data_IF_835083650223
#
_entry.id   IF_835083650223
#
_cell.length_a   1.000
_cell.length_b   1.000
_cell.length_c   1.000
_cell.angle_alpha   90.00
_cell.angle_beta   90.00
_cell.angle_gamma   90.00
#
_symmetry.space_group_name_H-M   'P 1'
#
loop_
_entity.id
_entity.type
_entity.pdbx_description
1 polymer ?
#
# COMPACT_ATOMS: atom_id res chain seq x y z
N UNK A 1 -9.02 -32.10 11.84
CA UNK A 1 -10.03 -31.72 12.19
C UNK A 1 -9.26 -30.10 13.48
N UNK A 2 -8.90 -29.40 12.16
CA UNK A 2 -8.38 -27.46 12.83
C UNK A 2 -8.16 -26.65 12.29
N UNK A 3 -8.72 -26.74 11.23
CA UNK A 3 -8.78 -25.39 10.04
C UNK A 3 -10.37 -24.68 10.40
N UNK A 4 -11.33 -25.11 10.77
CA UNK A 4 -12.50 -23.89 11.22
C UNK A 4 -12.45 -23.12 11.75
N UNK A 5 -11.87 -23.17 13.15
CA UNK A 5 -11.55 -22.88 13.78
C UNK A 5 -10.53 -21.69 14.29
N UNK A 6 -9.43 -21.38 13.18
CA UNK A 6 -8.55 -20.21 13.02
C UNK A 6 -9.35 -19.50 12.26
N UNK A 7 -10.11 -19.52 11.21
CA UNK A 7 -11.06 -18.50 10.50
C UNK A 7 -12.20 -18.23 11.60
N UNK A 8 -12.85 -18.87 12.14
CA UNK A 8 -14.00 -18.35 12.98
C UNK A 8 -13.71 -17.44 13.79
N UNK A 9 -12.29 -17.72 15.10
CA UNK A 9 -12.19 -17.17 15.96
C UNK A 9 -11.59 -15.44 15.65
N UNK A 10 -11.18 -14.59 14.51
CA UNK A 10 -11.08 -13.33 14.54
C UNK A 10 -12.47 -12.68 14.13
N UNK A 11 -13.06 -13.62 13.10
CA UNK A 11 -14.16 -12.53 12.65
C UNK A 11 -15.72 -12.48 13.85
N UNK A 12 -15.15 -13.59 15.22
CA UNK A 12 -16.18 -13.46 16.34
C UNK A 12 -16.17 -12.42 17.08
N UNK A 13 -14.63 -12.23 16.93
CA UNK A 13 -13.98 -11.39 18.00
C UNK A 13 -14.24 -10.31 17.35
N UNK A 14 -13.95 -9.72 15.95
CA UNK A 14 -14.38 -8.54 15.12
C UNK A 14 -15.90 -8.14 15.45
N UNK A 15 -16.99 -9.21 15.69
CA UNK A 15 -18.01 -8.73 15.25
C UNK A 15 -18.46 -8.47 17.05
N UNK A 16 -18.00 -9.32 18.15
CA UNK A 16 -18.29 -8.76 19.02
C UNK A 16 -17.63 -7.40 19.79
N UNK A 17 -16.25 -6.92 19.01
CA UNK A 17 -16.18 -5.49 19.60
C UNK A 17 -16.90 -4.57 18.75
N UNK A 18 -17.52 -4.77 17.31
CA UNK A 18 -18.26 -3.67 16.57
C UNK A 18 -19.55 -3.97 17.50
N UNK A 19 -20.18 -4.61 17.79
CA UNK A 19 -21.62 -4.90 18.75
C UNK A 19 -21.60 -4.08 20.26
N UNK A 20 -20.34 -4.26 20.67
CA UNK A 20 -20.18 -3.54 21.53
C UNK A 20 -19.77 -2.05 21.55
N UNK A 21 -19.14 -2.07 20.75
CA UNK A 21 -18.95 -0.17 19.88
C UNK A 21 -20.27 0.59 20.05
N UNK A 22 -20.69 -0.41 19.19
CA UNK A 22 -22.26 -0.17 18.47
C UNK A 22 -23.57 0.41 19.60
N UNK A 23 -23.22 -0.54 21.18
CA UNK A 23 -23.97 -1.06 22.04
C UNK A 23 -23.31 0.62 23.19
N UNK A 24 -22.54 0.73 23.15
CA UNK A 24 -21.94 1.34 24.65
C UNK A 24 -21.27 2.89 24.13
N UNK A 25 -21.28 2.92 22.75
CA UNK A 25 -20.64 4.46 22.28
C UNK A 25 -21.99 5.15 21.76
N UNK A 26 -21.93 6.49 22.19
CA UNK A 26 -22.64 7.70 21.68
C UNK A 26 -23.07 7.40 20.21
N UNK A 27 -24.60 7.59 19.64
CA UNK A 27 -25.01 7.20 17.94
C UNK A 27 -24.59 8.13 17.33
N UNK A 28 -24.04 9.46 17.65
CA UNK A 28 -23.30 10.31 16.51
C UNK A 28 -21.99 9.85 16.26
N UNK A 29 -21.13 9.21 17.41
CA UNK A 29 -19.84 8.85 17.14
C UNK A 29 -19.79 7.42 16.48
N UNK A 30 -21.22 6.64 16.57
CA UNK A 30 -21.21 5.06 15.72
C UNK A 30 -21.72 6.13 14.10
N UNK A 31 -22.31 7.37 14.11
CA UNK A 31 -22.96 7.17 12.64
C UNK A 31 -21.64 8.39 12.12
N UNK A 32 -20.84 9.12 12.85
CA UNK A 32 -19.36 9.64 12.29
C UNK A 32 -18.73 8.51 11.73
N UNK A 33 -18.27 7.32 12.59
CA UNK A 33 -17.41 5.88 12.27
C UNK A 33 -17.70 5.56 10.64
N UNK A 34 -19.04 5.07 11.01
CA UNK A 34 -19.61 4.87 9.34
C UNK A 34 -19.83 5.32 8.12
N UNK A 35 -19.85 7.04 8.43
CA UNK A 35 -19.95 8.03 7.14
C UNK A 35 -18.67 8.04 6.84
N UNK A 36 -17.50 7.76 7.96
CA UNK A 36 -16.01 7.79 7.28
C UNK A 36 -15.58 6.60 6.74
N UNK A 37 -15.88 5.73 7.61
CA UNK A 37 -15.01 4.15 6.97
C UNK A 37 -16.36 3.53 5.69
N UNK A 38 -17.73 4.37 5.44
CA UNK A 38 -18.22 3.71 4.30
C UNK A 38 -17.83 3.55 2.66
N UNK A 39 -17.33 4.98 2.60
CA UNK A 39 -16.61 5.43 1.15
C UNK A 39 -15.50 4.70 1.21
N UNK A 40 -14.51 4.37 2.07
CA UNK A 40 -13.15 3.48 2.20
C UNK A 40 -13.47 1.96 1.84
N UNK A 41 -13.96 1.53 2.83
CA UNK A 41 -14.64 -0.44 2.78
C UNK A 41 -15.06 0.22 1.23
N UNK A 42 -16.21 0.79 0.64
CA UNK A 42 -16.78 0.78 -0.74
C UNK A 42 -15.51 1.05 -2.13
N UNK A 43 -14.73 1.64 -1.62
CA UNK A 43 -13.35 1.69 -2.59
C UNK A 43 -12.64 0.40 -2.55
N UNK A 44 -12.68 -0.11 -1.40
CA UNK A 44 -11.49 -1.06 -0.98
C UNK A 44 -12.04 -2.52 -1.69
N UNK A 45 -13.46 -2.72 -1.50
CA UNK A 45 -14.31 -3.77 -2.23
C UNK A 45 -14.08 -3.38 -4.10
N UNK A 46 -14.52 -2.29 -4.55
CA UNK A 46 -14.57 -2.20 -5.92
C UNK A 46 -13.30 -1.93 -6.39
N UNK A 47 -11.91 -1.12 -5.97
CA UNK A 47 -10.94 -1.70 -6.55
C UNK A 47 -10.27 -2.98 -6.76
N UNK A 48 -10.19 -3.74 -5.55
CA UNK A 48 -10.06 -5.23 -5.62
C UNK A 48 -10.64 -5.63 -6.60
N UNK A 49 -11.97 -5.73 -6.79
CA UNK A 49 -12.71 -6.53 -7.86
C UNK A 49 -12.14 -6.01 -9.69
N UNK A 50 -11.95 -4.62 -9.32
CA UNK A 50 -11.34 -3.84 -10.92
C UNK A 50 -10.02 -4.67 -11.06
N UNK A 51 -8.92 -4.64 -10.30
CA UNK A 51 -7.68 -5.24 -10.15
C UNK A 51 -8.07 -6.60 -10.59
N UNK A 52 -8.78 -7.76 -9.47
CA UNK A 52 -8.52 -9.04 -9.71
C UNK A 52 -9.36 -9.66 -11.24
N UNK A 53 -10.17 -9.02 -11.82
CA UNK A 53 -10.75 -8.93 -13.02
C UNK A 53 -9.66 -8.69 -14.00
N UNK A 54 -9.04 -7.85 -13.54
CA UNK A 54 -7.63 -7.03 -14.77
C UNK A 54 -6.58 -7.97 -14.85
N UNK A 55 -6.57 -8.89 -13.67
CA UNK A 55 -5.62 -10.11 -13.55
C UNK A 55 -5.88 -11.25 -14.22
N UNK A 56 -7.17 -11.55 -14.00
CA UNK A 56 -7.99 -12.71 -15.02
C UNK A 56 -8.23 -12.34 -16.41
N UNK A 57 -7.91 -11.09 -16.80
CA UNK A 57 -8.52 -10.92 -18.21
C UNK A 57 -6.73 -10.95 -18.71
N UNK A 58 -5.83 -10.65 -17.92
CA UNK A 58 -4.29 -11.05 -18.22
C UNK A 58 -3.52 -9.64 -18.31
N UNK A 59 -4.22 -8.68 -17.89
CA UNK A 59 -3.71 -7.42 -18.31
C UNK A 59 -2.25 -7.23 -18.00
N UNK A 60 -1.62 -7.53 -16.34
CA UNK A 60 -0.43 -7.76 -15.69
C UNK A 60 0.69 -8.48 -16.27
N UNK A 61 0.21 -9.59 -17.09
CA UNK A 61 0.50 -10.51 -17.67
C UNK A 61 1.23 -9.52 -19.17
N UNK A 62 0.38 -9.17 -19.46
CA UNK A 62 1.11 -8.29 -20.89
C UNK A 62 1.56 -6.93 -20.50
N UNK A 63 1.42 -6.45 -19.61
CA UNK A 63 2.12 -5.10 -19.07
C UNK A 63 3.81 -5.83 -18.80
N UNK A 64 3.74 -7.20 -18.11
CA UNK A 64 4.96 -7.68 -17.77
C UNK A 64 5.86 -8.09 -19.30
N UNK A 65 5.11 -9.05 -19.96
CA UNK A 65 5.74 -9.58 -21.30
C UNK A 65 6.21 -8.17 -21.85
N UNK A 66 5.64 -6.74 -22.11
CA UNK A 66 6.34 -5.59 -22.28
C UNK A 66 7.40 -4.98 -22.24
N UNK A 67 7.65 -5.10 -20.44
CA UNK A 67 8.46 -4.84 -19.83
C UNK A 67 9.75 -5.68 -19.82
N UNK A 68 9.41 -7.08 -19.93
CA UNK A 68 10.00 -7.99 -20.17
C UNK A 68 10.97 -8.25 -21.72
N UNK A 69 10.63 -7.06 -22.63
CA UNK A 69 11.25 -6.68 -24.01
C UNK A 69 12.30 -6.09 -24.10
N UNK A 70 13.65 -6.41 -24.74
CA UNK A 70 14.99 -6.02 -24.67
C UNK A 70 15.88 -5.39 -23.47
N UNK A 71 15.80 -4.20 -23.08
CA UNK A 71 17.02 -3.92 -22.20
C UNK A 71 16.95 -4.26 -20.83
N UNK A 72 15.38 -5.30 -20.33
CA UNK A 72 14.92 -5.99 -19.70
C UNK A 72 15.90 -6.98 -19.25
N UNK A 73 16.66 -7.89 -20.40
CA UNK A 73 17.61 -8.91 -19.73
C UNK A 73 18.84 -8.43 -19.16
N UNK A 74 18.78 -7.45 -19.61
CA UNK A 74 20.37 -6.84 -17.84
C UNK A 74 20.03 -6.62 -16.69
N UNK A 75 20.60 -6.95 -15.78
CA UNK A 75 20.62 -6.41 -13.93
C UNK A 75 20.17 -5.63 -14.28
N UNK A 76 20.70 -3.89 -14.63
CA UNK A 76 20.22 -2.73 -14.54
C UNK A 76 18.93 -2.21 -15.19
N UNK A 77 18.45 -3.46 -16.56
CA UNK A 77 17.75 -2.36 -17.33
C UNK A 77 15.95 -3.83 -16.46
N UNK A 78 16.70 -4.84 -15.70
CA UNK A 78 15.86 -5.26 -15.50
C UNK A 78 15.29 -4.67 -13.79
N UNK A 79 15.74 -3.97 -12.92
CA UNK A 79 15.67 -3.31 -11.99
C UNK A 79 15.00 -2.09 -12.46
N UNK A 80 14.98 -1.38 -13.79
CA UNK A 80 14.48 0.11 -13.75
C UNK A 80 13.39 -0.79 -14.14
N UNK A 81 12.44 -1.86 -14.84
CA UNK A 81 11.67 -2.64 -14.73
C UNK A 81 10.59 -2.43 -13.84
N UNK A 82 11.18 -3.24 -12.72
CA UNK A 82 10.69 -3.55 -11.10
C UNK A 82 10.23 -2.19 -11.02
N UNK A 83 10.65 -1.30 -10.61
CA UNK A 83 10.96 0.28 -10.35
C UNK A 83 9.53 0.49 -10.69
N UNK A 84 9.49 0.74 -12.41
CA UNK A 84 8.50 1.14 -12.72
C UNK A 84 7.24 0.43 -11.95
N UNK A 85 7.29 -0.49 -12.48
CA UNK A 85 6.56 -1.65 -12.14
C UNK A 85 5.56 -0.97 -10.83
N UNK A 86 6.61 -1.35 -10.25
CA UNK A 86 6.49 -1.07 -8.12
C UNK A 86 5.96 0.16 -8.29
N UNK A 87 6.32 1.26 -8.36
CA UNK A 87 6.08 2.61 -8.53
C UNK A 87 4.21 2.59 -9.10
N UNK A 88 4.36 2.68 -10.17
CA UNK A 88 2.78 2.74 -10.66
C UNK A 88 2.06 1.69 -10.00
N UNK A 89 2.19 0.58 -9.71
CA UNK A 89 1.18 -0.23 -8.95
C UNK A 89 1.25 0.79 -7.90
N UNK A 90 1.77 0.53 -7.05
CA UNK A 90 1.83 1.42 -5.42
C UNK A 90 1.09 2.81 -5.50
N UNK A 91 1.71 3.40 -6.58
CA UNK A 91 0.88 4.88 -6.59
C UNK A 91 -0.76 4.46 -6.56
N UNK A 92 -0.82 4.08 -7.68
CA UNK A 92 -2.56 3.94 -8.44
C UNK A 92 -3.25 2.86 -7.97
N UNK A 93 -2.74 1.29 -7.40
CA UNK A 93 -3.48 0.80 -6.79
C UNK A 93 -2.94 -0.06 -5.37
N UNK A 94 -2.51 0.77 -5.13
CA UNK A 94 -2.11 0.52 -3.13
C UNK A 94 -0.68 -0.34 -3.15
N UNK A 95 -0.14 -0.18 -2.01
CA UNK A 95 0.70 -1.02 -1.22
C UNK A 95 0.69 -2.52 -1.74
N UNK A 96 -0.54 -2.92 -0.79
CA UNK A 96 -0.94 -3.67 -0.66
C UNK A 96 -1.51 -4.87 -2.04
N UNK A 97 -1.71 -4.14 -2.67
CA UNK A 97 -1.64 -4.65 -4.64
C UNK A 97 -0.54 -4.87 -4.99
N UNK A 98 0.51 -4.14 -4.85
CA UNK A 98 1.76 -4.28 -5.54
C UNK A 98 2.84 -5.25 -4.56
N UNK A 99 2.61 -5.48 -3.39
CA UNK A 99 3.18 -6.82 -2.51
C UNK A 99 2.33 -8.09 -3.00
N UNK A 100 1.37 -8.07 -3.70
CA UNK A 100 0.48 -9.07 -4.37
C UNK A 100 0.67 -9.17 -5.35
N UNK A 101 0.96 -8.49 -6.78
CA UNK A 101 0.60 -8.65 -7.83
C UNK A 101 1.93 -8.82 -8.16
N UNK A 102 3.08 -7.69 -8.47
CA UNK A 102 3.94 -7.55 -8.52
C UNK A 102 5.15 -8.07 -8.35
N UNK A 103 5.21 -8.91 -6.67
CA UNK A 103 6.32 -9.72 -6.52
C UNK A 103 6.06 -10.94 -7.24
N UNK A 104 5.45 -11.80 -7.13
CA UNK A 104 5.46 -12.78 -8.03
C UNK A 104 5.87 -13.01 -8.92
N UNK A 105 5.52 -11.56 -9.93
CA UNK A 105 6.11 -11.55 -11.37
C UNK A 105 7.20 -10.86 -11.41
N UNK A 106 8.17 -9.70 -10.74
CA UNK A 106 9.36 -9.81 -10.71
C UNK A 106 9.96 -11.32 -9.96
N UNK A 107 9.91 -12.11 -9.13
CA UNK A 107 10.66 -13.07 -8.84
C UNK A 107 10.76 -14.20 -10.32
N UNK A 108 9.71 -14.28 -11.05
CA UNK A 108 9.80 -15.12 -12.30
C UNK A 108 10.74 -13.99 -13.27
N UNK A 109 10.48 -13.08 -13.27
CA UNK A 109 11.51 -12.13 -14.49
C UNK A 109 13.01 -11.85 -14.04
N UNK A 110 13.20 -11.82 -12.93
CA UNK A 110 14.51 -12.57 -12.08
C UNK A 110 15.21 -13.60 -12.33
N UNK A 111 14.32 -15.02 -12.03
CA UNK A 111 14.57 -16.42 -12.52
C UNK A 111 15.29 -16.53 -14.04
N UNK A 112 13.95 -15.92 -15.22
CA UNK A 112 14.11 -16.14 -16.21
C UNK A 112 15.40 -15.19 -17.19
N UNK A 113 15.63 -14.34 -16.16
CA UNK A 113 16.89 -13.16 -16.17
C UNK A 113 18.11 -14.17 -15.95
N UNK A 114 18.03 -15.07 -15.19
CA UNK A 114 19.47 -15.85 -14.17
C UNK A 114 19.91 -15.16 -13.70
N UNK A 115 18.95 -13.64 -12.68
CA UNK A 115 19.03 -13.02 -11.87
C UNK A 115 19.16 -13.41 -10.09
N UNK A 116 19.72 -13.08 -9.01
CA UNK A 116 19.14 -13.14 -7.69
C UNK A 116 17.48 -12.78 -7.59
N UNK A 117 16.69 -13.10 -7.19
CA UNK A 117 15.40 -12.53 -7.37
C UNK A 117 15.36 -11.65 -6.04
N UNK A 118 15.86 -12.27 -4.72
CA UNK A 118 15.81 -10.99 -3.53
C UNK A 118 15.85 -9.69 -3.53
N UNK A 119 17.40 -9.31 -4.16
CA UNK A 119 17.17 -7.95 -4.29
C UNK A 119 16.18 -7.13 -4.60
N UNK A 120 15.50 -7.81 -6.20
CA UNK A 120 14.34 -6.77 -6.71
C UNK A 120 13.54 -7.29 -5.86
N UNK A 121 13.05 -8.41 -5.10
CA UNK A 121 12.03 -8.47 -4.18
C UNK A 121 11.57 -7.56 -2.80
N UNK A 122 12.95 -7.41 -2.67
CA UNK A 122 13.28 -5.98 -1.57
C UNK A 122 12.58 -5.04 -2.07
N UNK A 123 13.22 -4.18 -2.85
CA UNK A 123 13.11 -3.33 -3.66
C UNK A 123 11.53 -3.22 -4.04
N UNK A 124 10.66 -3.94 -4.69
CA UNK A 124 9.16 -3.93 -4.51
C UNK A 124 8.72 -3.47 -3.22
N UNK A 125 8.97 -4.28 -1.87
CA UNK A 125 8.42 -4.15 -1.34
C UNK A 125 9.08 -2.80 -0.33
N UNK A 126 10.21 -2.30 -0.57
CA UNK A 126 10.07 -1.00 -0.03
C UNK A 126 9.91 -0.35 -0.57
N UNK A 127 9.33 0.17 -2.04
CA UNK A 127 8.87 1.28 -3.01
C UNK A 127 7.26 1.00 -2.38
N UNK A 128 6.73 -0.47 -2.30
CA UNK A 128 5.55 -0.26 -1.69
C UNK A 128 4.98 0.32 -1.17
N UNK A 129 6.17 0.51 0.55
CA UNK A 129 5.64 1.19 1.45
C UNK A 129 6.08 2.63 1.26
N UNK A 130 7.37 2.85 0.61
CA UNK A 130 7.68 4.42 0.59
C UNK A 130 7.14 5.42 -0.63
N UNK A 131 6.75 4.63 -1.76
CA UNK A 131 5.99 5.29 -2.75
C UNK A 131 4.76 5.17 -2.64
N UNK A 132 3.89 5.07 -1.61
CA UNK A 132 2.42 4.92 -0.89
C UNK A 132 2.08 6.10 -0.83
N UNK A 133 2.60 7.47 -0.76
CA UNK A 133 1.91 9.04 -0.36
C UNK A 133 1.47 9.68 -1.37
N UNK A 134 2.05 9.57 -2.64
CA UNK A 134 1.66 10.38 -3.24
C UNK A 134 -0.16 10.31 -3.70
N UNK A 135 -0.74 9.36 -3.82
CA UNK A 135 -2.02 9.91 -4.21
C UNK A 135 -3.03 9.08 -2.42
N UNK A 136 -4.36 9.00 -2.08
CA UNK A 136 -5.23 8.89 -1.84
C UNK A 136 -5.48 7.36 -1.28
N UNK A 137 -5.24 6.73 -3.14
CA UNK A 137 -5.81 5.45 -2.93
C UNK A 137 -4.11 4.67 -2.71
N UNK A 138 -3.29 5.02 -2.87
CA UNK A 138 -2.19 4.82 -2.60
C UNK A 138 -2.17 3.40 -1.20
N UNK A 139 -2.59 4.20 -0.10
CA UNK A 139 -2.50 3.40 0.83
C UNK A 139 -4.17 3.43 1.90
N UNK A 140 -4.03 2.61 2.58
CA UNK A 140 -5.12 2.81 3.64
C UNK A 140 -5.56 4.43 4.91
N UNK A 141 -4.10 4.47 5.02
CA UNK A 141 -4.16 5.65 5.96
C UNK A 141 -4.20 7.01 5.63
N UNK A 142 -3.62 6.93 4.10
CA UNK A 142 -4.01 8.16 3.02
C UNK A 142 -5.55 8.47 2.88
N UNK A 143 -6.15 7.20 2.77
CA UNK A 143 -8.04 7.63 2.33
C UNK A 143 -8.59 7.85 4.01
N UNK A 144 -7.70 7.32 5.31
CA UNK A 144 -8.47 7.83 6.49
C UNK A 144 -8.30 8.88 6.66
N UNK A 145 -7.08 9.61 6.50
CA UNK A 145 -6.57 11.24 6.52
C UNK A 145 -7.52 12.10 5.75
N UNK A 146 -7.30 11.71 4.76
CA UNK A 146 -8.45 12.85 3.21
C UNK A 146 -10.19 12.44 3.96
N UNK A 147 -10.43 11.40 4.50
CA UNK A 147 -11.35 11.87 5.29
C UNK A 147 -11.58 12.31 6.56
N UNK A 148 -10.66 13.22 7.29
CA UNK A 148 -11.00 13.65 8.23
C UNK A 148 -11.80 15.43 7.59
N UNK A 149 -11.47 15.53 6.52
CA UNK A 149 -12.00 17.07 6.25
C UNK A 149 -10.81 17.79 6.48
N UNK A 150 -9.74 17.64 6.57
CA UNK A 150 -8.59 18.68 6.60
C UNK A 150 -7.81 19.14 5.58
N UNK A 151 -8.27 17.95 4.28
CA UNK A 151 -7.48 18.45 2.86
C UNK A 151 -8.88 18.79 2.66
N UNK A 152 -8.83 19.83 1.46
CA UNK A 152 -9.92 20.16 0.52
C UNK A 152 -9.70 19.62 -0.82
N UNK A 153 -9.73 18.43 -0.56
CA UNK A 153 -10.42 17.73 -1.71
C UNK A 153 -8.76 17.12 -2.18
N UNK A 154 -8.70 15.94 -3.04
CA UNK A 154 -7.65 15.25 -3.71
C UNK A 154 -6.93 16.07 -3.95
N UNK A 155 -6.84 17.43 -4.98
CA UNK A 155 -5.71 18.34 -5.41
C UNK A 155 -4.90 18.72 -3.91
N UNK A 156 -5.86 19.32 -3.09
CA UNK A 156 -4.92 19.72 -2.32
C UNK A 156 -3.95 18.67 -1.48
N UNK A 157 -4.20 17.49 -1.10
CA UNK A 157 -3.69 16.19 -0.61
C UNK A 157 -2.11 16.32 -1.53
N UNK A 158 -2.52 16.22 -2.85
CA UNK A 158 -1.69 15.87 -3.65
C UNK A 158 -0.13 17.11 -3.83
N UNK A 159 -0.67 18.28 -3.63
CA UNK A 159 0.13 19.08 -3.44
C UNK A 159 1.07 19.43 -1.76
N UNK A 160 0.39 18.67 -0.97
CA UNK A 160 1.26 18.69 0.31
C UNK A 160 1.93 17.04 -0.04
N UNK A 161 1.46 16.25 -0.49
CA UNK A 161 2.21 14.77 -0.71
C UNK A 161 3.06 14.44 -1.61
N UNK A 162 3.41 15.32 -3.15
CA UNK A 162 4.05 15.28 -4.13
C UNK A 162 5.41 15.07 -3.64
N UNK A 163 5.82 16.25 -3.14
CA UNK A 163 7.43 16.96 -2.84
C UNK A 163 7.73 15.59 -1.97
N UNK A 164 7.42 15.21 -0.74
CA UNK A 164 7.70 14.60 0.32
C UNK A 164 7.82 12.93 -0.50
N UNK A 165 7.00 12.40 -1.23
CA UNK A 165 6.70 11.49 -2.00
C UNK A 165 7.77 11.13 -3.22
N UNK A 166 7.99 12.60 -3.60
CA UNK A 166 9.42 12.24 -4.64
C UNK A 166 10.42 12.01 -4.22
N UNK A 167 10.71 12.82 -2.69
CA UNK A 167 11.66 12.63 -1.24
C UNK A 167 12.01 11.56 -1.42
N UNK A 168 10.73 10.52 -0.91
CA UNK A 168 10.58 8.96 -0.06
C UNK A 168 11.37 8.23 -1.49
N UNK A 169 11.01 8.16 -2.36
CA UNK A 169 11.13 7.64 -3.87
C UNK A 169 12.34 7.67 -4.28
N UNK A 170 13.18 9.01 -4.39
CA UNK A 170 14.80 9.25 -4.66
C UNK A 170 15.41 8.33 -3.56
N UNK A 171 15.49 8.88 -2.59
CA UNK A 171 16.11 7.96 -1.51
C UNK A 171 16.02 6.67 -1.23
N UNK A 172 15.02 5.87 -1.96
CA UNK A 172 14.70 4.96 -2.22
C UNK A 172 15.45 3.89 -3.26
N UNK A 173 14.85 4.57 -4.56
CA UNK A 173 15.90 4.13 -5.35
C UNK A 173 17.14 4.69 -5.69
N UNK A 174 17.84 5.39 -5.17
CA UNK A 174 19.60 5.96 -4.71
C UNK A 174 19.60 4.81 -3.59
N UNK A 175 19.45 4.33 -2.53
CA UNK A 175 19.32 3.52 -1.52
C UNK A 175 19.44 1.51 -2.47
N UNK A 176 18.43 1.67 -2.90
CA UNK A 176 18.34 0.27 -3.40
C UNK A 176 19.16 0.19 -4.35
N UNK A 177 20.22 1.08 -5.65
CA UNK A 177 20.57 1.02 -6.78
C UNK A 177 21.76 0.67 -5.59
N UNK A 178 22.39 1.54 -5.01
CA UNK A 178 24.20 1.64 -3.85
C UNK A 178 24.00 -0.08 -3.73
N UNK A 179 22.79 -0.78 -3.21
CA UNK A 179 22.97 -1.09 -2.30
C UNK A 179 22.99 -2.99 -2.98
N UNK A 180 22.41 -2.36 -4.14
CA UNK A 180 21.87 -4.18 -4.88
C UNK A 180 22.35 -3.84 -6.33
N UNK A 181 23.63 -3.02 -6.76
CA UNK A 181 24.21 -2.71 -8.04
C UNK A 181 24.77 -4.14 -8.55
N UNK A 182 25.70 -4.32 -7.23
CA UNK A 182 26.69 -5.47 -8.13
C UNK A 182 25.90 -6.97 -7.64
N UNK A 183 25.23 -6.96 -6.80
CA UNK A 183 24.44 -8.24 -6.94
C UNK A 183 23.24 -8.66 -7.79
N UNK A 184 22.61 -7.25 -8.65
CA UNK A 184 22.49 -7.33 -10.10
C UNK A 184 23.15 -7.59 -11.51
N UNK A 185 23.99 -8.01 -11.38
CA UNK A 185 25.61 -8.39 -12.15
C UNK A 185 24.88 -10.16 -12.56
N UNK A 186 25.04 -10.34 -13.98
CA UNK A 186 24.52 -12.15 -13.64
C UNK A 186 25.19 -12.70 -13.34
N UNK A 187 24.49 -14.30 -12.42
CA UNK A 187 25.35 -15.29 -11.76
C UNK A 187 25.99 -15.84 -12.40
N UNK A 188 27.27 -16.38 -12.29
CA UNK A 188 27.91 -17.71 -12.92
C UNK A 188 26.96 -18.93 -12.86
N UNK A 189 26.45 -19.00 -11.71
CA UNK A 189 25.38 -20.10 -11.58
C UNK A 189 24.53 -20.14 -12.28
N UNK A 190 24.09 -19.34 -13.30
CA UNK A 190 22.34 -19.79 -13.95
C UNK A 190 22.10 -21.19 -14.11
N UNK A 191 21.20 -21.67 -12.92
CA UNK A 191 21.05 -22.75 -13.03
C UNK A 191 20.65 -23.42 -14.39
N UNK A 192 20.64 -24.32 -14.91
CA UNK A 192 20.39 -24.76 -16.31
C UNK A 192 18.92 -25.51 -16.37
N UNK A 193 18.46 -25.45 -15.50
CA UNK A 193 17.16 -26.68 -15.44
C UNK A 193 16.03 -25.80 -15.94
N UNK A 194 15.92 -24.38 -15.37
CA UNK A 194 14.49 -23.30 -15.77
C UNK A 194 14.68 -22.82 -16.96
N UNK A 195 15.03 -22.76 -18.03
CA UNK A 195 15.33 -22.39 -19.37
C UNK A 195 14.30 -22.40 -19.93
N UNK A 196 13.06 -23.67 -19.90
CA UNK A 196 12.18 -24.57 -20.45
C UNK A 196 10.57 -24.12 -20.44
N UNK A 197 10.22 -23.45 -19.39
CA UNK A 197 9.07 -23.19 -19.69
C UNK A 197 8.78 -21.44 -20.66
N UNK A 198 8.87 -21.96 -21.84
CA UNK A 198 8.25 -21.03 -22.06
C UNK A 198 7.21 -20.11 -21.96
N UNK A 199 6.54 -19.08 -23.06
CA UNK A 199 5.45 -18.18 -22.41
C UNK A 199 4.26 -19.18 -22.72
N UNK A 200 3.72 -19.55 -21.86
CA UNK A 200 2.13 -20.02 -21.90
C UNK A 200 1.97 -19.03 -22.46
N UNK A 201 1.65 -19.29 -23.62
CA UNK A 201 0.53 -17.91 -24.43
C UNK A 201 -0.64 -18.46 -24.23
N UNK A 202 -1.20 -18.07 -23.26
CA UNK A 202 -2.28 -18.36 -22.40
C UNK A 202 -2.98 -17.23 -23.27
N UNK A 203 -4.13 -17.98 -24.20
CA UNK A 203 -4.83 -17.16 -24.92
C UNK A 203 -5.64 -16.39 -24.48
N UNK A 204 -5.42 -14.85 -25.31
CA UNK A 204 -5.60 -13.91 -24.43
C UNK A 204 -7.54 -13.67 -24.17
N UNK A 205 -7.72 -13.47 -22.96
CA UNK A 205 -9.23 -13.29 -22.59
C UNK A 205 -10.00 -12.16 -23.37
N UNK A 206 -11.24 -12.52 -23.72
CA UNK A 206 -11.48 -11.69 -24.70
C UNK A 206 -12.20 -9.97 -24.27
N UNK A 207 -12.21 -10.35 -22.88
CA UNK A 207 -12.33 -9.02 -21.92
C UNK A 207 -10.56 -7.98 -21.66
N UNK A 208 -9.63 -8.42 -22.21
CA UNK A 208 -8.18 -8.13 -22.15
C UNK A 208 -8.31 -6.59 -22.43
N UNK A 209 -8.86 -6.08 -23.27
CA UNK A 209 -8.93 -4.32 -24.16
C UNK A 209 -9.85 -3.86 -23.43
N UNK A 210 -10.95 -4.51 -22.84
CA UNK A 210 -11.71 -3.74 -22.18
C UNK A 210 -11.27 -3.26 -20.86
N UNK A 211 -10.82 -4.56 -20.47
CA UNK A 211 -9.90 -3.96 -18.55
C UNK A 211 -8.80 -3.60 -18.66
N UNK A 212 -8.05 -3.44 -20.08
CA UNK A 212 -6.99 -2.22 -20.33
C UNK A 212 -7.46 -0.79 -20.42
N UNK A 213 -8.61 -0.88 -21.19
CA UNK A 213 -9.29 0.90 -21.11
C UNK A 213 -9.88 0.85 -19.80
N UNK A 214 -11.04 0.23 -19.06
CA UNK A 214 -11.49 0.82 -17.78
C UNK A 214 -10.30 0.96 -16.92
N UNK A 215 -9.29 0.34 -16.92
CA UNK A 215 -7.88 0.57 -15.81
C UNK A 215 -7.41 1.66 -16.38
N UNK A 216 -7.32 2.27 -17.91
CA UNK A 216 -6.44 3.34 -17.99
C UNK A 216 -6.95 4.47 -18.32
N UNK A 217 -8.70 4.38 -18.38
CA UNK A 217 -9.45 5.31 -17.88
C UNK A 217 -9.21 6.05 -16.41
N UNK A 218 -9.74 4.62 -15.60
CA UNK A 218 -9.79 5.27 -14.06
C UNK A 218 -8.51 6.01 -12.94
N UNK A 219 -7.15 4.92 -13.62
CA UNK A 219 -6.19 5.72 -13.26
C UNK A 219 -6.05 7.31 -13.01
N UNK A 220 -6.45 8.44 -14.23
CA UNK A 220 -6.59 9.22 -14.04
C UNK A 220 -7.72 10.16 -13.42
N UNK A 221 -8.60 9.21 -13.25
CA UNK A 221 -9.83 9.80 -12.58
C UNK A 221 -9.91 9.70 -10.77
N UNK A 222 -8.66 8.80 -10.61
CA UNK A 222 -8.10 8.98 -9.35
C UNK A 222 -7.01 9.97 -9.14
N UNK A 223 -6.95 10.85 -9.65
CA UNK A 223 -6.57 12.02 -9.26
C UNK A 223 -7.32 13.13 -9.12
N UNK A 224 -8.75 13.03 -9.86
CA UNK A 224 -9.45 14.48 -10.08
C UNK A 224 -10.03 14.28 -8.88
N UNK A 225 -11.11 15.80 -8.44
CA UNK A 225 -11.88 15.82 -7.55
C UNK A 225 -12.98 15.33 -6.96
N UNK A 226 -13.39 13.87 -8.08
CA UNK A 226 -14.25 13.17 -8.12
C UNK A 226 -14.08 11.95 -6.74
N UNK A 227 -15.23 12.04 -6.26
CA UNK A 227 -14.56 10.94 -5.36
C UNK A 227 -14.34 9.18 -5.78
N UNK A 228 -13.19 8.87 -5.41
CA UNK A 228 -12.58 7.95 -5.07
C UNK A 228 -13.47 6.72 -5.18
N UNK A 229 -14.31 6.55 -4.52
CA UNK A 229 -15.28 5.29 -4.37
C UNK A 229 -16.27 5.11 -5.33
N UNK A 230 -16.52 6.21 -6.37
CA UNK A 230 -18.10 6.54 -7.28
C UNK A 230 -16.81 5.98 -8.51
N UNK A 231 -15.35 6.69 -8.65
CA UNK A 231 -14.91 6.12 -9.83
C UNK A 231 -14.28 5.09 -10.00
N UNK A 232 -14.60 3.71 -9.13
CA UNK A 232 -13.88 2.44 -8.76
C UNK A 232 -15.57 1.71 -8.94
N UNK A 233 -16.48 2.25 -8.29
CA UNK A 233 -17.83 1.55 -8.32
C UNK A 233 -18.04 1.36 -9.68
N UNK A 234 -18.10 2.49 -10.20
CA UNK A 234 -18.20 2.65 -12.07
C UNK A 234 -17.64 1.52 -12.83
N UNK A 235 -15.94 1.71 -12.68
CA UNK A 235 -15.55 0.53 -13.00
C UNK A 235 -15.50 -0.73 -12.66
N UNK A 236 -15.69 -1.19 -11.81
CA UNK A 236 -16.00 -2.50 -11.13
C UNK A 236 -17.63 -3.07 -11.70
N UNK A 237 -18.75 -2.10 -11.78
CA UNK A 237 -19.86 -2.38 -12.29
C UNK A 237 -19.85 -2.96 -13.71
N UNK A 238 -18.81 -1.44 -14.51
CA UNK A 238 -18.43 -1.84 -16.02
C UNK A 238 -17.62 -3.36 -16.20
N UNK A 239 -16.62 -3.59 -15.39
CA UNK A 239 -15.97 -4.96 -15.45
C UNK A 239 -17.09 -6.42 -14.68
N UNK A 240 -17.89 -6.20 -14.11
CA UNK A 240 -18.52 -7.46 -13.76
C UNK A 240 -20.02 -7.46 -14.68
N UNK A 241 -20.25 -6.48 -14.81
CA UNK A 241 -21.71 -6.72 -15.96
C UNK A 241 -20.65 -7.48 -17.56
N UNK A 242 -19.23 -7.01 -17.89
CA UNK A 242 -19.04 -7.61 -18.56
C UNK A 242 -18.64 -9.15 -18.87
N UNK A 243 -17.77 -9.51 -17.45
CA UNK A 243 -17.57 -10.92 -17.29
C UNK A 243 -18.68 -11.38 -16.83
N UNK A 244 -20.00 -11.38 -16.74
CA UNK A 244 -21.17 -12.05 -15.98
C UNK A 244 -22.01 -11.96 -17.47
N UNK A 245 -21.29 -11.22 -18.71
CA UNK A 245 -21.88 -11.94 -19.79
C UNK A 245 -20.84 -12.88 -20.35
N UNK A 246 -19.82 -12.84 -20.39
CA UNK A 246 -18.39 -13.55 -21.20
C UNK A 246 -18.15 -15.01 -20.35
N UNK A 247 -17.50 -14.69 -18.82
CA UNK A 247 -17.68 -16.02 -17.60
C UNK A 247 -17.75 -15.92 -16.63
N UNK A 248 -19.24 -15.97 -16.35
CA UNK A 248 -19.19 -16.02 -14.96
C UNK A 248 -18.98 -17.05 -13.78
N UNK A 249 -17.79 -17.92 -14.14
CA UNK A 249 -17.16 -18.82 -13.46
C UNK A 249 -15.96 -17.86 -12.27
N UNK A 250 -15.40 -16.87 -12.70
CA UNK A 250 -14.47 -15.88 -12.61
C UNK A 250 -15.12 -15.05 -11.46
N UNK A 251 -16.81 -14.93 -11.31
CA UNK A 251 -17.51 -13.90 -10.24
C UNK A 251 -17.74 -15.03 -9.15
N UNK A 252 -16.62 -14.50 -7.77
CA UNK A 252 -16.66 -15.26 -6.91
C UNK A 252 -16.56 -14.23 -5.88
N UNK A 253 -17.13 -14.38 -4.45
CA UNK A 253 -16.79 -13.52 -3.15
C UNK A 253 -15.20 -13.04 -2.54
N UNK A 254 -14.65 -13.95 -3.69
CA UNK A 254 -12.81 -14.19 -3.13
C UNK A 254 -12.53 -12.45 -3.80
N UNK A 255 -13.07 -12.08 -4.81
CA UNK A 255 -12.40 -10.86 -5.80
C UNK A 255 -12.61 -9.57 -4.65
N UNK A 256 -12.97 -9.42 -3.58
CA UNK A 256 -13.36 -9.09 -2.47
C UNK A 256 -12.29 -9.26 -1.39
N UNK A 257 -11.83 -8.29 -0.87
CA UNK A 257 -10.75 -8.81 0.70
C UNK A 257 -11.21 -8.45 1.98
N UNK A 258 -12.19 -9.37 1.74
CA UNK A 258 -12.94 -9.50 2.98
C UNK A 258 -12.18 -9.57 4.19
N UNK A 259 -11.25 -10.05 4.28
CA UNK A 259 -10.26 -9.98 5.51
C UNK A 259 -9.61 -9.10 5.89
N UNK A 260 -9.44 -8.28 5.28
CA UNK A 260 -8.17 -6.79 4.96
C UNK A 260 -9.15 -5.56 5.59
N UNK A 261 -10.34 -6.00 4.80
CA UNK A 261 -11.44 -4.66 5.12
C UNK A 261 -12.22 -5.35 6.81
N UNK A 262 -12.11 -6.35 7.23
CA UNK A 262 -12.49 -6.65 8.34
C UNK A 262 -11.75 -6.27 9.66
N UNK A 263 -10.13 -6.70 8.95
CA UNK A 263 -9.10 -6.10 9.83
C UNK A 263 -8.93 -4.74 9.93
N UNK A 264 -9.14 -4.10 9.03
CA UNK A 264 -9.35 -2.46 9.02
C UNK A 264 -10.44 -1.42 10.23
N UNK A 265 -11.49 -2.17 9.82
CA UNK A 265 -12.47 -1.53 10.84
C UNK A 265 -12.11 -2.25 12.09
N UNK A 266 -12.11 -3.56 12.54
CA UNK A 266 -11.43 -4.17 13.56
C UNK A 266 -10.45 -3.33 14.36
N UNK A 267 -9.54 -2.76 13.71
CA UNK A 267 -8.50 -1.91 14.20
C UNK A 267 -8.52 -0.74 14.65
N UNK A 268 -9.67 0.40 13.87
CA UNK A 268 -10.17 1.86 13.74
C UNK A 268 -10.98 1.66 15.35
N UNK A 269 -12.13 0.57 14.84
CA UNK A 269 -12.63 -0.05 16.48
C UNK A 269 -12.01 0.29 17.40
N UNK A 270 -10.69 -0.44 17.36
CA UNK A 270 -10.15 -0.89 18.61
C UNK A 270 -9.69 0.50 19.39
N UNK A 271 -9.19 1.48 18.53
CA UNK A 271 -8.27 2.18 18.70
C UNK A 271 -9.42 3.32 18.89
N UNK A 272 -10.81 3.37 18.54
CA UNK A 272 -11.75 4.45 18.97
C UNK A 272 -11.87 4.04 20.33
N UNK A 273 -11.85 2.82 20.97
CA UNK A 273 -12.26 2.08 22.08
C UNK A 273 -11.28 2.64 22.93
N UNK A 274 -9.57 2.58 22.75
CA UNK A 274 -8.65 3.16 23.78
C UNK A 274 -9.03 4.66 23.86
N UNK A 275 -9.42 5.49 22.77
CA UNK A 275 -9.35 6.43 22.64
C UNK A 275 -9.92 7.09 23.64
N UNK A 276 -11.35 6.52 23.60
CA UNK A 276 -12.44 6.99 24.70
C UNK A 276 -12.20 6.99 26.08
N UNK A 277 -10.89 5.67 26.34
CA UNK A 277 -10.09 5.83 27.59
C UNK A 277 -9.77 6.73 28.15
N UNK A 278 -9.69 7.75 27.14
CA UNK A 278 -8.59 8.89 27.39
C UNK A 278 -7.02 9.24 27.18
N UNK A 279 -7.12 8.11 26.25
CA UNK A 279 -5.76 8.33 25.52
C UNK A 279 -5.35 9.14 24.80
N UNK A 280 -6.64 10.01 23.53
CA UNK A 280 -6.48 10.81 22.87
C UNK A 280 -6.33 12.23 23.52
N UNK A 281 -6.78 12.59 24.41
CA UNK A 281 -6.13 14.23 25.68
C UNK A 281 -4.63 13.83 25.48
N UNK A 282 -3.84 12.60 26.15
CA UNK A 282 -2.88 12.20 26.57
C UNK A 282 -1.82 12.44 25.09
N UNK A 283 -2.13 12.00 24.21
CA UNK A 283 -1.57 11.95 22.57
C UNK A 283 -1.86 14.14 22.09
N UNK A 284 -3.01 14.45 22.12
CA UNK A 284 -2.92 15.70 22.26
C UNK A 284 -1.87 16.87 22.94
N UNK A 285 -2.00 16.54 24.22
CA UNK A 285 -1.31 17.14 24.97
C UNK A 285 0.07 16.62 25.01
N UNK A 286 0.63 15.52 24.95
CA UNK A 286 2.38 15.27 24.90
C UNK A 286 2.72 16.42 23.37
N UNK A 287 1.96 16.29 22.40
CA UNK A 287 2.60 17.16 21.40
C UNK A 287 2.09 18.40 21.46
N UNK A 288 1.10 19.03 22.21
CA UNK A 288 1.21 20.28 22.04
C UNK A 288 2.15 21.18 22.94
N UNK A 289 2.70 20.34 23.72
CA UNK A 289 4.18 20.49 24.33
C UNK A 289 5.41 21.56 23.48
N UNK A 290 4.84 20.70 22.13
CA UNK A 290 5.93 21.32 21.23
C UNK A 290 5.76 22.79 20.35
N UNK A 291 6.87 23.63 20.98
CA UNK A 291 6.90 24.97 20.41
C UNK A 291 6.99 25.48 19.30
N UNK A 292 7.26 24.33 18.23
CA UNK A 292 7.98 25.08 16.83
C UNK A 292 6.81 24.02 16.20
N UNK A 293 6.45 24.85 14.94
CA UNK A 293 5.63 24.24 14.32
C UNK A 293 6.29 22.57 13.33
N UNK A 294 7.65 22.58 12.90
CA UNK A 294 8.69 22.28 12.28
C UNK A 294 9.06 20.63 13.15
N UNK A 295 9.21 21.27 14.81
CA UNK A 295 9.55 20.27 15.70
C UNK A 295 8.10 19.04 16.05
N UNK A 296 7.03 19.68 15.66
CA UNK A 296 5.74 19.43 15.42
C UNK A 296 5.70 18.01 14.53
N UNK A 297 6.41 18.49 13.55
CA UNK A 297 5.92 17.73 12.04
C UNK A 297 7.08 16.33 12.24
N UNK A 298 8.19 17.00 12.84
CA UNK A 298 9.66 15.59 12.92
C UNK A 298 8.97 14.86 13.74
N UNK A 299 8.57 15.31 14.91
CA UNK A 299 7.51 14.34 16.50
C UNK A 299 6.60 13.76 16.07
N UNK A 300 5.72 13.96 14.76
CA UNK A 300 4.91 13.13 14.25
C UNK A 300 5.24 11.78 13.65
N UNK A 301 6.13 12.24 12.54
CA UNK A 301 6.65 11.39 11.45
C UNK A 301 7.35 10.21 12.35
N UNK A 302 7.74 11.25 13.52
CA UNK A 302 8.90 9.88 13.91
C UNK A 302 8.20 9.21 15.10
N UNK A 303 7.01 9.45 15.79
CA UNK A 303 6.52 8.77 16.29
C UNK A 303 5.87 7.72 15.56
N UNK A 304 5.11 8.12 14.47
CA UNK A 304 4.31 7.33 13.40
C UNK A 304 5.13 6.22 12.96
N UNK A 305 6.60 6.64 12.39
CA UNK A 305 7.47 5.87 12.44
C UNK A 305 7.71 4.42 13.20
N UNK A 306 7.87 4.83 14.45
CA UNK A 306 7.96 4.25 15.73
C UNK A 306 7.29 2.71 15.90
N UNK A 307 5.51 3.80 16.19
CA UNK A 307 4.46 3.21 16.63
C UNK A 307 4.55 2.03 15.61
N UNK A 308 4.67 2.65 13.99
CA UNK A 308 4.11 1.68 12.47
C UNK A 308 5.03 0.32 13.03
N UNK A 309 6.22 0.75 13.63
CA UNK A 309 6.99 -0.92 13.84
C UNK A 309 7.14 -1.24 14.95
N UNK A 310 6.27 -1.00 16.07
CA UNK A 310 5.77 -1.43 17.01
C UNK A 310 4.52 -2.48 16.91
N UNK A 311 3.39 -1.69 16.11
CA UNK A 311 2.17 -2.08 16.16
C UNK A 311 1.62 -2.50 15.22
N UNK A 312 1.66 -1.98 13.81
CA UNK A 312 1.41 -1.76 12.47
C UNK A 312 0.90 -0.52 12.07
N UNK A 313 1.04 -0.12 10.56
CA UNK A 313 0.92 1.58 10.29
C UNK A 313 -0.51 1.90 10.53
N UNK A 314 -1.65 0.92 10.37
CA UNK A 314 -3.02 1.18 10.15
C UNK A 314 -2.97 1.54 12.01
N UNK A 315 -3.05 1.11 12.98
CA UNK A 315 -3.50 1.43 14.56
C UNK A 315 -2.13 2.69 14.74
N UNK A 316 -0.79 2.42 14.25
CA UNK A 316 0.03 3.68 14.65
C UNK A 316 -0.56 5.37 14.26
N UNK A 317 -0.76 5.05 12.89
CA UNK A 317 -1.64 6.36 12.20
C UNK A 317 -3.37 6.58 13.16
N UNK A 318 -3.82 5.75 13.34
CA UNK A 318 -5.21 6.01 14.03
C UNK A 318 -4.54 6.47 15.61
N UNK A 319 -3.57 5.92 16.66
CA UNK A 319 -3.55 6.46 17.60
C UNK A 319 -3.04 7.96 17.76
N UNK A 320 -1.70 8.40 16.37
CA UNK A 320 -1.39 9.50 16.54
C UNK A 320 -2.35 10.16 15.84
N UNK A 321 -3.61 10.36 15.20
CA UNK A 321 -4.26 11.30 14.43
C UNK A 321 -4.75 12.35 14.96
N UNK A 322 -5.31 12.33 16.63
CA UNK A 322 -5.73 13.55 17.17
C UNK A 322 -4.73 14.28 17.55
N UNK A 323 -3.33 14.51 17.55
CA UNK A 323 -1.73 15.16 17.52
C UNK A 323 -1.75 16.01 16.43
N UNK A 324 -2.46 15.23 14.95
CA UNK A 324 -1.84 16.08 13.80
C UNK A 324 -3.81 17.01 13.48
N UNK A 325 -3.72 18.34 13.70
CA UNK A 325 -4.71 18.83 14.13
C UNK A 325 -4.92 20.10 12.42
N UNK A 326 -3.91 20.06 11.67
CA UNK A 326 -3.99 20.39 10.40
C UNK A 326 -3.39 19.35 9.35
N UNK A 327 -3.87 19.70 7.72
CA UNK A 327 -3.12 18.92 6.92
C UNK A 327 -1.93 18.67 6.86
N UNK A 328 -1.12 19.68 7.14
CA UNK A 328 0.88 19.64 7.25
C UNK A 328 1.00 18.80 7.98
N UNK A 329 0.64 18.76 9.70
CA UNK A 329 0.42 17.89 10.26
C UNK A 329 0.29 16.70 10.29
N UNK A 330 -0.79 15.84 9.45
CA UNK A 330 -1.53 14.89 9.07
C UNK A 330 -0.61 14.50 8.21
N UNK A 331 -0.01 15.14 7.29
CA UNK A 331 0.68 14.60 6.25
C UNK A 331 2.30 14.33 6.90
N UNK A 332 2.45 14.73 7.71
CA UNK A 332 3.84 14.72 8.49
C UNK A 332 3.27 13.06 9.19
N UNK A 333 2.32 13.29 10.08
CA UNK A 333 2.41 11.65 10.75
C UNK A 333 2.20 10.77 9.11
N UNK A 334 1.34 10.57 7.93
CA UNK A 334 1.50 9.96 6.89
C UNK A 334 2.57 9.26 6.55
N UNK A 335 4.02 10.57 6.23
CA UNK A 335 5.16 10.38 6.10
C UNK A 335 5.73 9.02 6.93
N UNK A 336 5.74 9.47 8.73
CA UNK A 336 6.01 8.34 9.44
C UNK A 336 5.19 7.03 9.23
N UNK A 337 3.73 7.22 8.89
CA UNK A 337 3.21 5.90 8.97
C UNK A 337 3.76 5.48 7.52
N UNK A 338 3.72 5.90 7.02
CA UNK A 338 3.59 4.87 5.14
C UNK A 338 5.04 4.46 4.84
N UNK A 339 6.75 5.31 5.46
CA UNK A 339 7.70 5.28 5.05
C UNK A 339 8.55 4.65 6.18
N UNK A 340 7.78 4.38 7.22
CA UNK A 340 8.40 4.05 8.59
C UNK A 340 8.20 2.46 8.34
N UNK A 341 7.20 1.79 8.17
CA UNK A 341 6.81 0.29 8.37
C UNK A 341 7.39 -0.51 7.35
N UNK A 342 9.22 -0.20 7.20
CA UNK A 342 10.13 -1.16 6.43
C UNK A 342 11.22 -1.62 7.47
N UNK A 343 11.44 -1.58 8.70
CA UNK A 343 12.27 -1.94 9.72
C UNK A 343 11.40 -3.74 10.34
N UNK A 344 10.11 -3.90 10.77
CA UNK A 344 9.92 -5.03 11.12
C UNK A 344 9.12 -5.52 10.52
N UNK A 345 9.04 -7.22 10.40
CA UNK A 345 7.85 -7.95 9.10
C UNK A 345 6.74 -7.82 9.64
N UNK A 346 5.69 -6.99 11.03
CA UNK A 346 4.88 -6.90 10.83
C UNK A 346 4.30 -5.25 10.62
N UNK A 347 5.32 -4.22 10.82
CA UNK A 347 4.87 -2.99 10.58
C UNK A 347 3.96 -2.55 9.42
N UNK A 348 3.62 -3.16 8.41
CA UNK A 348 2.92 -3.24 7.15
C UNK A 348 2.30 -4.46 6.88
N UNK A 349 1.05 -4.50 6.31
CA UNK A 349 0.56 -5.69 5.85
C UNK A 349 1.14 -5.99 4.66
N UNK A 350 1.47 -4.98 3.78
CA UNK A 350 1.96 -5.07 2.56
C UNK A 350 3.69 -6.00 2.61
N UNK A 351 4.07 -5.60 3.97
CA UNK A 351 5.14 -6.76 3.88
C UNK A 351 5.04 -8.29 4.38
N UNK A 352 3.96 -8.27 5.18
CA UNK A 352 3.55 -9.95 5.34
C UNK A 352 2.93 -10.46 4.17
N UNK A 353 1.94 -9.67 3.33
CA UNK A 353 1.72 -9.92 1.85
C UNK A 353 2.79 -10.48 1.17
N UNK A 354 3.89 -9.52 0.95
CA UNK A 354 5.42 -9.77 0.33
C UNK A 354 6.02 -10.96 0.97
N UNK A 355 6.01 -11.09 2.21
CA UNK A 355 6.60 -12.33 2.20
C UNK A 355 5.95 -13.38 2.19
N UNK A 356 4.91 -13.71 2.20
CA UNK A 356 3.77 -14.74 1.75
C UNK A 356 4.05 -15.15 0.27
N UNK A 357 4.19 -13.86 -0.68
CA UNK A 357 4.81 -14.32 -1.61
C UNK A 357 6.14 -15.18 -2.04
N UNK A 358 7.15 -14.34 -1.55
CA UNK A 358 8.23 -15.04 -1.26
C UNK A 358 8.32 -16.65 -1.06
N UNK A 359 7.19 -17.10 0.10
CA UNK A 359 7.53 -18.53 0.65
C UNK A 359 6.75 -19.31 -0.33
N UNK A 360 5.37 -18.64 -0.71
CA UNK A 360 4.88 -19.13 -2.09
C UNK A 360 5.70 -19.83 -3.19
N UNK A 361 6.42 -19.09 -3.57
CA UNK A 361 7.85 -19.19 -4.42
C UNK A 361 9.03 -20.15 -4.35
N UNK A 362 8.99 -20.55 -3.18
CA UNK A 362 9.76 -21.35 -2.22
C UNK A 362 11.26 -20.53 -2.10
N UNK A 363 11.04 -19.24 -1.76
CA UNK A 363 12.09 -18.76 -1.22
C UNK A 363 12.38 -18.13 0.07
N UNK A 364 13.21 -18.53 1.21
CA UNK A 364 13.60 -18.09 2.50
C UNK A 364 13.81 -16.66 2.52
N UNK A 365 12.64 -16.04 3.45
CA UNK A 365 12.32 -14.63 3.82
C UNK A 365 13.88 -13.59 4.39
N UNK A 366 14.25 -12.73 3.65
CA UNK A 366 15.38 -12.35 3.93
C UNK A 366 15.22 -11.45 5.59
N UNK A 367 14.55 -11.85 6.66
CA UNK A 367 14.29 -10.63 7.31
C UNK A 367 15.44 -10.18 8.12
N UNK A 368 16.56 -11.23 8.36
CA UNK A 368 17.78 -10.18 8.72
C UNK A 368 17.99 -9.11 8.05
N UNK A 369 18.15 -9.47 6.28
CA UNK A 369 18.58 -8.34 5.66
C UNK A 369 17.56 -7.30 5.61
N UNK A 370 16.21 -7.41 5.57
CA UNK A 370 15.24 -6.61 5.44
C UNK A 370 15.38 -5.34 6.92
N UNK A 371 15.40 -5.72 7.45
CA UNK A 371 15.60 -5.20 9.26
C UNK A 371 16.63 -4.35 9.12
N UNK A 372 17.90 -4.78 8.81
CA UNK A 372 19.15 -3.93 8.79
C UNK A 372 19.57 -2.59 7.68
N UNK A 373 18.87 -3.07 6.51
CA UNK A 373 18.66 -2.57 5.08
C UNK A 373 17.68 -1.73 5.71
N UNK A 374 16.39 -1.83 6.45
CA UNK A 374 15.31 -0.72 6.52
C UNK A 374 15.49 0.02 7.72
N UNK A 375 16.58 0.10 8.40
CA UNK A 375 16.87 0.84 9.29
C UNK A 375 17.30 2.56 8.88
N UNK A 376 18.63 2.55 8.34
CA UNK A 376 18.83 3.50 7.10
C UNK A 376 18.14 4.03 6.22
N UNK A 377 17.14 3.24 4.93
CA UNK A 377 16.71 3.55 4.61
C UNK A 377 14.87 3.47 5.12
N UNK A 378 14.74 3.59 6.35
CA UNK A 378 13.48 4.46 7.13
C UNK A 378 14.14 5.57 7.62
N UNK A 379 14.90 6.11 8.18
CA UNK A 379 15.70 7.27 8.67
C UNK A 379 15.68 8.08 7.45
N UNK A 380 16.50 7.57 6.16
CA UNK A 380 16.34 8.48 5.43
C UNK A 380 15.07 9.00 4.27
N UNK A 381 14.54 8.14 4.15
CA UNK A 381 13.15 8.28 4.42
C UNK A 381 12.00 9.17 4.71
N UNK A 382 11.99 9.11 5.93
CA UNK A 382 11.17 9.81 6.48
C UNK A 382 12.00 11.23 6.83
N UNK A 383 13.31 11.06 7.26
CA UNK A 383 13.65 12.60 7.17
C UNK A 383 13.58 13.50 6.01
N UNK A 384 14.05 12.95 4.96
CA UNK A 384 14.47 13.76 3.19
C UNK A 384 12.89 14.09 3.41
N UNK A 385 11.52 13.39 3.70
CA UNK A 385 10.38 13.36 3.24
C UNK A 385 9.99 14.65 4.04
N UNK A 386 9.80 14.61 5.23
CA UNK A 386 9.57 15.81 6.43
C UNK A 386 10.20 17.00 6.13
N UNK A 387 11.06 17.03 5.42
CA UNK A 387 12.75 17.90 5.26
C UNK A 387 11.58 18.89 4.12
N UNK A 388 11.48 17.48 3.21
CA UNK A 388 10.38 18.15 1.82
C UNK A 388 9.53 18.74 2.01
N UNK A 389 9.12 18.34 2.98
CA UNK A 389 7.30 18.78 3.28
C UNK A 389 7.78 20.37 3.81
N UNK A 390 8.72 20.50 4.86
CA UNK A 390 8.68 22.15 5.26
C UNK A 390 8.97 23.13 4.01
N UNK A 391 9.29 22.18 2.93
CA UNK A 391 9.91 23.30 1.59
C UNK A 391 8.81 23.81 0.38
N UNK A 392 7.34 23.02 1.39
CA UNK A 392 6.12 22.88 0.23
C UNK A 392 5.88 24.31 -0.31
N UNK A 393 5.39 25.17 -0.91
CA UNK A 393 5.16 26.21 -1.14
C UNK A 393 3.62 26.52 -0.96
N UNK A 394 3.40 27.54 -0.41
CA UNK A 394 2.06 28.34 0.36
C UNK A 394 1.27 27.67 1.21
N UNK A 395 2.14 27.40 2.42
CA UNK A 395 2.14 26.84 3.89
C UNK A 395 1.74 27.89 4.22
N UNK A 396 0.27 28.75 4.40
CA UNK A 396 0.46 30.01 5.25
C UNK A 396 0.97 29.08 6.89
N UNK A 397 1.47 29.72 7.27
CA UNK A 397 2.32 29.66 8.46
C UNK A 397 1.46 30.00 9.63
#
# INVERSE_FOLDING_TARGET
>A
MGAPLRTVVPWTILVGFLIAYALFSPRAQTIGLIGRLGPIMLFLATISIVINLAVVAGLFHRVAEFAATGRAASGPGLWVVVVLLAAVSTTFLSLDTTAVLVTPLVLALARRAGHDPIPLALTVVWIANTGSLILPVSNLTNLMAVETGLFDGTGHYIRLAALPATASLVVTLGFSWVVFRRRLQPSPQGQPGLRNTGPQKSAAHPLLHLSGCVVAVLLPLLTTSIPFWWSTSAAAIILVTAFALTDRSVLHPKLVPWTAMAVAVGLTVAVQVVHSLGLEGLVRTGFAQLETAEGLLFALAAAGAVLSNLINNIPAYLLLEPAADSSLALTALLIGSNFGPIVTPWASLATLLWADQLRRAGLGVPWRQFILLGIPLAVGTVGMSVTALAFVPGLDR
#
